data_IF_073276105174
#
_entry.id   IF_073276105174
#
_cell.length_a   1.000
_cell.length_b   1.000
_cell.length_c   1.000
_cell.angle_alpha   90.00
_cell.angle_beta   90.00
_cell.angle_gamma   90.00
#
_symmetry.space_group_name_H-M   'P 1'
#
loop_
_entity.id
_entity.type
_entity.pdbx_description
1 polymer ?
#
# COMPACT_ATOMS: atom_id res chain seq x y z
N UNK A 1 24.80 18.85 21.35
CA UNK A 1 24.23 17.85 20.68
C UNK A 1 22.94 17.42 20.95
N UNK A 2 22.33 17.81 22.22
CA UNK A 2 21.11 17.65 23.15
C UNK A 2 19.80 17.94 22.81
N UNK A 3 20.12 19.62 22.35
CA UNK A 3 18.76 20.27 22.08
C UNK A 3 18.31 19.61 20.34
N UNK A 4 19.19 18.73 19.67
CA UNK A 4 18.50 18.90 18.04
C UNK A 4 17.66 17.99 18.18
N UNK A 5 18.31 16.78 18.86
CA UNK A 5 17.32 15.87 19.43
C UNK A 5 16.64 15.70 19.44
N UNK A 6 15.87 16.57 20.83
CA UNK A 6 14.68 16.93 21.67
C UNK A 6 13.62 17.79 20.46
N UNK A 7 14.47 18.43 19.86
CA UNK A 7 13.72 19.18 18.45
C UNK A 7 13.39 18.75 17.43
N UNK A 8 13.60 17.49 17.16
CA UNK A 8 13.83 16.67 15.76
C UNK A 8 12.33 15.20 16.81
N UNK A 9 12.25 14.70 17.86
CA UNK A 9 11.52 14.04 18.71
C UNK A 9 10.14 14.80 18.78
N UNK A 10 10.09 16.01 18.95
CA UNK A 10 9.11 16.97 19.17
C UNK A 10 8.36 17.46 17.64
N UNK A 11 9.27 17.30 16.64
CA UNK A 11 8.39 17.26 14.91
C UNK A 11 8.05 16.25 15.19
N UNK A 12 8.78 14.75 14.89
CA UNK A 12 8.35 13.74 14.97
C UNK A 12 6.80 13.17 15.39
N UNK A 13 6.76 13.70 16.72
CA UNK A 13 5.64 13.42 17.48
C UNK A 13 4.65 14.36 16.63
N UNK A 14 4.56 15.59 16.48
CA UNK A 14 3.85 16.70 15.80
C UNK A 14 3.35 15.81 14.73
N UNK A 15 4.33 15.59 13.93
CA UNK A 15 4.11 15.04 12.80
C UNK A 15 2.50 13.78 12.83
N UNK A 16 3.11 12.92 13.78
CA UNK A 16 2.48 11.61 13.96
C UNK A 16 1.00 11.82 14.62
N UNK A 17 0.98 13.02 15.67
CA UNK A 17 -0.40 13.58 15.59
C UNK A 17 -1.53 14.16 14.43
N UNK A 18 -0.76 14.99 13.77
CA UNK A 18 -1.37 15.41 12.66
C UNK A 18 -1.95 13.36 11.75
N UNK A 19 -1.24 13.09 11.41
CA UNK A 19 -1.22 11.86 10.58
C UNK A 19 -2.25 10.89 11.20
N UNK A 20 -2.49 10.85 12.78
CA UNK A 20 -3.98 9.92 13.22
C UNK A 20 -4.74 10.30 13.27
N UNK A 21 -5.04 11.87 13.50
CA UNK A 21 -6.24 12.93 13.55
C UNK A 21 -6.82 13.02 12.27
N UNK A 22 -5.54 12.95 10.91
CA UNK A 22 -6.06 12.96 9.71
C UNK A 22 -6.53 11.92 9.27
N UNK A 23 -6.06 10.57 9.38
CA UNK A 23 -6.43 9.45 8.93
C UNK A 23 -8.17 8.96 9.74
N UNK A 24 -8.18 9.35 10.84
CA UNK A 24 -9.64 9.33 11.55
C UNK A 24 -10.49 10.09 10.84
N UNK A 25 -10.51 11.23 10.68
CA UNK A 25 -10.88 12.56 10.37
C UNK A 25 -11.49 11.69 8.78
N UNK A 26 -10.57 11.42 7.77
CA UNK A 26 -10.84 11.13 6.67
C UNK A 26 -11.59 9.72 6.65
N UNK A 27 -11.41 8.75 7.37
CA UNK A 27 -12.41 7.07 7.18
C UNK A 27 -13.76 7.56 8.20
N UNK A 28 -13.92 9.36 8.94
CA UNK A 28 -15.11 8.93 9.51
C UNK A 28 -16.03 10.01 8.84
N UNK A 29 -15.09 11.00 8.13
CA UNK A 29 -16.03 11.99 6.87
C UNK A 29 -15.82 12.12 5.70
N UNK A 30 -14.69 11.01 5.01
CA UNK A 30 -13.99 11.84 3.85
C UNK A 30 -13.23 12.31 3.98
N UNK A 31 -12.30 12.46 2.35
CA UNK A 31 -11.44 13.62 1.73
C UNK A 31 -11.92 14.89 2.20
N UNK A 32 -12.64 15.00 1.21
CA UNK A 32 -13.57 16.20 0.66
C UNK A 32 -13.76 16.96 2.17
N UNK A 33 -14.52 16.68 3.00
CA UNK A 33 -15.40 17.29 3.97
C UNK A 33 -14.32 17.50 4.85
N UNK A 34 -13.18 16.89 5.10
CA UNK A 34 -12.15 17.15 5.95
C UNK A 34 -11.21 18.38 5.76
N UNK A 35 -11.03 18.93 6.28
CA UNK A 35 -10.53 20.95 6.52
C UNK A 35 -9.36 20.37 7.22
N UNK A 36 -8.12 21.26 6.77
CA UNK A 36 -6.72 21.79 7.95
C UNK A 36 -7.13 22.11 8.85
N UNK A 37 -8.14 22.49 9.35
CA UNK A 37 -8.62 23.12 10.63
C UNK A 37 -9.24 22.10 11.32
N UNK A 38 -9.86 21.30 10.94
CA UNK A 38 -10.05 20.05 11.83
C UNK A 38 -9.50 19.34 12.20
N UNK A 39 -8.57 18.93 11.02
CA UNK A 39 -7.23 18.33 11.40
C UNK A 39 -6.37 18.84 12.58
N UNK A 40 -5.82 19.95 12.53
CA UNK A 40 -5.35 20.63 13.57
C UNK A 40 -6.11 20.72 14.77
N UNK A 41 -6.94 21.18 15.15
CA UNK A 41 -8.59 20.71 16.20
C UNK A 41 -7.68 19.45 16.70
N UNK A 42 -7.87 18.25 15.90
CA UNK A 42 -8.01 17.01 16.01
C UNK A 42 -7.00 16.66 16.83
N UNK A 43 -5.60 16.95 16.35
CA UNK A 43 -4.88 16.47 16.10
C UNK A 43 -3.74 17.87 17.64
N UNK A 44 -4.47 18.79 17.67
CA UNK A 44 -4.48 19.21 19.27
C UNK A 44 -2.96 20.22 18.55
N UNK A 45 -2.70 20.95 17.49
CA UNK A 45 -1.89 21.31 17.01
C UNK A 45 -1.93 22.63 16.43
N UNK A 46 -1.31 23.93 16.55
CA UNK A 46 -1.23 25.33 15.63
C UNK A 46 -1.63 25.23 13.92
N UNK A 47 -2.16 25.62 13.44
CA UNK A 47 -1.76 25.62 11.53
C UNK A 47 -0.10 26.00 10.92
N UNK A 48 0.27 26.54 11.39
CA UNK A 48 1.45 26.89 11.70
C UNK A 48 2.27 25.83 12.13
N UNK A 49 1.82 25.03 12.67
CA UNK A 49 2.94 23.18 13.57
C UNK A 49 2.30 22.73 11.81
N UNK A 50 1.19 22.53 11.76
CA UNK A 50 0.69 21.96 10.61
C UNK A 50 1.53 22.22 9.29
N UNK A 51 1.49 23.34 8.69
CA UNK A 51 2.11 23.36 7.42
C UNK A 51 3.83 23.71 7.56
N UNK A 52 4.18 23.29 8.65
CA UNK A 52 5.53 23.10 8.61
C UNK A 52 5.91 21.84 8.36
N UNK A 53 5.12 20.93 9.06
CA UNK A 53 5.04 19.55 8.56
C UNK A 53 4.56 19.00 7.13
N UNK A 54 3.74 19.31 6.74
CA UNK A 54 2.77 19.50 5.74
C UNK A 54 2.27 20.06 4.88
N UNK A 55 2.64 20.54 3.50
CA UNK A 55 2.54 21.93 2.39
C UNK A 55 0.62 21.72 2.28
N UNK A 56 0.28 20.86 2.51
CA UNK A 56 -1.11 20.76 2.06
C UNK A 56 -2.10 19.58 2.44
N UNK A 57 -3.50 19.32 2.80
CA UNK A 57 -4.35 18.01 3.11
C UNK A 57 -3.62 17.07 2.40
N UNK A 58 -3.74 17.33 0.65
CA UNK A 58 -3.00 16.32 -0.08
C UNK A 58 -1.37 15.31 0.23
N UNK A 59 -0.86 16.63 0.76
CA UNK A 59 0.45 15.66 1.64
C UNK A 59 0.40 14.85 2.74
N UNK A 60 -0.27 15.54 3.28
CA UNK A 60 -0.90 14.42 4.82
C UNK A 60 -1.99 12.79 4.07
N UNK A 61 -2.67 13.35 3.19
CA UNK A 61 -3.01 12.42 2.53
C UNK A 61 -2.20 10.88 1.71
N UNK A 62 -0.78 11.77 0.73
CA UNK A 62 -0.01 10.89 0.52
C UNK A 62 0.62 9.81 1.55
N UNK A 63 1.09 11.06 2.25
CA UNK A 63 1.96 10.21 3.55
C UNK A 63 1.54 9.28 4.19
N UNK A 64 0.03 8.96 4.65
CA UNK A 64 -1.08 8.15 5.39
C UNK A 64 -0.55 7.07 4.44
N UNK A 65 -0.97 7.33 2.85
CA UNK A 65 -0.98 5.94 1.95
C UNK A 65 0.57 5.15 1.57
N UNK A 66 1.54 6.34 2.20
CA UNK A 66 3.38 5.75 2.12
C UNK A 66 3.31 5.15 3.36
N UNK A 67 2.57 5.61 4.49
CA UNK A 67 3.12 4.92 5.84
C UNK A 67 2.14 3.47 5.60
N UNK A 68 1.41 3.54 5.07
CA UNK A 68 0.59 1.81 4.92
C UNK A 68 1.55 0.92 4.30
N UNK A 69 1.84 1.71 2.97
CA UNK A 69 2.28 1.05 2.09
C UNK A 69 3.65 0.27 2.75
N UNK A 70 4.28 1.23 3.28
CA UNK A 70 5.94 0.76 3.80
C UNK A 70 5.84 -0.34 5.00
N UNK A 71 4.21 -0.53 5.38
CA UNK A 71 4.30 -1.60 6.13
C UNK A 71 3.91 -2.93 5.15
N UNK A 72 3.75 -3.02 3.84
CA UNK A 72 3.22 -3.51 2.91
C UNK A 72 4.72 -4.26 2.50
N UNK A 73 5.73 -3.47 2.66
CA UNK A 73 6.96 -3.02 1.81
C UNK A 73 7.97 -4.18 2.73
N UNK A 74 7.73 -3.74 4.25
CA UNK A 74 8.49 -4.84 5.02
C UNK A 74 7.86 -6.27 5.31
N UNK A 75 6.51 -6.59 4.93
CA UNK A 75 6.34 -7.98 4.97
C UNK A 75 6.70 -8.68 3.71
N UNK A 76 6.80 -7.70 2.12
CA UNK A 76 7.43 -7.94 1.03
C UNK A 76 8.87 -8.61 1.28
N UNK A 77 9.89 -7.72 1.52
CA UNK A 77 11.07 -7.96 2.15
C UNK A 77 11.28 -9.06 3.05
N UNK A 78 10.53 -9.85 4.12
CA UNK A 78 10.25 -10.54 5.16
C UNK A 78 10.29 -12.55 4.32
N UNK A 79 9.29 -12.13 3.63
CA UNK A 79 9.10 -13.14 2.48
C UNK A 79 10.05 -13.36 1.65
N UNK A 80 10.60 -12.30 1.31
CA UNK A 80 12.66 -13.05 0.39
C UNK A 80 12.93 -13.33 1.74
N UNK A 81 13.41 -13.69 2.45
CA UNK A 81 15.11 -13.80 3.66
C UNK A 81 14.42 -15.17 4.03
N UNK A 82 14.21 -16.36 2.96
CA UNK A 82 14.17 -17.61 3.63
C UNK A 82 14.71 -18.43 2.29
N UNK A 83 15.56 -18.17 1.57
CA UNK A 83 16.21 -19.00 0.04
C UNK A 83 15.07 -20.33 -0.68
N UNK A 84 13.90 -19.57 -0.07
CA UNK A 84 12.73 -20.48 -0.66
C UNK A 84 12.34 -20.44 -2.37
N UNK A 85 11.78 -21.09 -3.03
CA UNK A 85 11.67 -20.81 -4.50
C UNK A 85 10.68 -19.49 -4.33
N UNK A 86 10.59 -18.47 -5.14
CA UNK A 86 9.58 -17.67 -5.94
C UNK A 86 8.37 -18.03 -5.53
N UNK A 87 7.72 -18.93 -6.34
CA UNK A 87 6.53 -19.45 -5.86
C UNK A 87 5.95 -19.39 -4.46
N UNK A 88 6.95 -20.24 -3.39
CA UNK A 88 6.84 -19.76 -1.96
C UNK A 88 6.92 -18.71 -1.59
N UNK A 89 7.55 -17.66 -1.71
CA UNK A 89 8.07 -16.51 -1.90
C UNK A 89 6.66 -15.81 -1.98
N UNK A 90 5.71 -15.81 -3.20
CA UNK A 90 4.55 -15.28 -3.73
C UNK A 90 3.49 -15.27 -2.91
N UNK A 91 3.44 -16.80 -2.65
CA UNK A 91 2.26 -17.34 -1.28
C UNK A 91 2.63 -16.61 -0.22
N UNK A 92 3.75 -16.45 0.08
CA UNK A 92 3.65 -15.99 1.96
C UNK A 92 3.35 -14.49 1.66
N UNK A 93 4.06 -13.80 0.66
CA UNK A 93 3.65 -12.32 0.34
C UNK A 93 2.19 -12.63 0.01
N UNK A 94 1.19 -13.40 -0.73
CA UNK A 94 0.00 -13.12 -0.54
C UNK A 94 -0.70 -13.48 0.68
N UNK A 95 0.03 -14.28 1.73
CA UNK A 95 -0.47 -14.52 3.12
C UNK A 95 -0.51 -13.37 3.93
N UNK A 96 0.57 -12.05 3.76
CA UNK A 96 0.65 -11.06 4.45
C UNK A 96 -0.33 -10.24 4.11
N UNK A 97 -0.79 -9.81 2.62
CA UNK A 97 -1.83 -9.30 1.75
C UNK A 97 -3.17 -9.55 2.56
N UNK A 98 -3.11 -10.75 2.58
CA UNK A 98 -4.80 -11.47 3.89
C UNK A 98 -4.73 -10.78 5.06
N UNK A 99 -3.54 -10.91 5.68
CA UNK A 99 -3.81 -10.38 7.17
C UNK A 99 -3.86 -8.75 6.84
N UNK A 100 -3.41 -7.85 5.93
CA UNK A 100 -3.21 -6.35 6.48
C UNK A 100 -4.76 -6.27 5.72
N UNK A 101 -5.51 -6.93 4.68
CA UNK A 101 -6.63 -6.78 3.85
C UNK A 101 -7.38 -7.08 5.57
N UNK A 102 -7.87 -8.13 6.27
CA UNK A 102 -8.58 -7.76 7.65
C UNK A 102 -8.15 -6.91 8.45
N UNK A 103 -6.96 -6.67 9.07
CA UNK A 103 -6.37 -5.44 9.82
C UNK A 103 -6.86 -3.71 9.34
N UNK A 104 -6.58 -3.80 7.75
CA UNK A 104 -6.73 -2.57 7.35
C UNK A 104 -8.33 -1.84 7.37
N UNK A 105 -9.54 -2.32 7.60
CA UNK A 105 -10.77 -1.85 8.01
C UNK A 105 -10.98 -0.95 7.39
N UNK A 106 -11.60 0.33 7.67
CA UNK A 106 -11.78 1.51 7.06
C UNK A 106 -10.84 2.19 6.37
N UNK A 107 -9.36 1.54 6.57
CA UNK A 107 -8.08 2.20 5.44
C UNK A 107 -8.30 2.20 4.10
N UNK A 108 -9.78 0.87 3.61
CA UNK A 108 -9.32 0.77 2.37
C UNK A 108 -10.33 1.91 1.85
N UNK A 109 -11.59 2.42 2.34
CA UNK A 109 -11.78 3.26 1.93
C UNK A 109 -11.43 4.89 1.57
N UNK A 110 -10.16 5.20 2.01
CA UNK A 110 -9.18 5.87 2.49
C UNK A 110 -8.47 5.56 1.15
N UNK A 111 -7.91 4.40 0.53
CA UNK A 111 -7.03 4.00 -0.93
C UNK A 111 -8.12 4.36 -2.08
N UNK A 112 -9.74 3.87 -1.83
CA UNK A 112 -10.95 4.32 -3.36
C UNK A 112 -10.58 5.84 -3.07
N UNK A 113 -10.59 7.14 -2.11
CA UNK A 113 -10.51 8.08 -1.93
C UNK A 113 -9.56 8.39 -2.86
N UNK A 114 -8.17 8.44 -2.72
CA UNK A 114 -6.71 8.34 -3.40
C UNK A 114 -7.24 8.03 -4.61
N UNK A 115 -7.71 6.88 -4.97
CA UNK A 115 -7.52 6.96 -6.33
C UNK A 115 -8.86 7.54 -7.14
N UNK A 116 -9.74 7.95 -6.47
CA UNK A 116 -10.92 9.10 -7.15
C UNK A 116 -10.37 10.14 -7.03
N UNK A 117 -9.24 10.72 -6.29
CA UNK A 117 -8.92 11.91 -6.65
C UNK A 117 -7.69 11.82 -7.48
N UNK A 118 -6.99 10.93 -7.92
CA UNK A 118 -6.06 11.26 -8.64
C UNK A 118 -6.42 11.87 -10.06
N UNK A 119 -7.62 11.72 -10.26
CA UNK A 119 -7.97 12.79 -11.23
C UNK A 119 -8.09 14.28 -10.80
N UNK A 120 -8.17 14.68 -10.07
CA UNK A 120 -8.60 16.43 -9.85
C UNK A 120 -6.93 16.75 -8.64
N UNK A 121 -6.43 15.76 -8.41
CA UNK A 121 -5.09 16.10 -7.27
C UNK A 121 -4.18 16.28 -8.36
N UNK A 122 -3.08 16.85 -9.16
CA UNK A 122 -1.65 16.31 -9.38
C UNK A 122 -0.98 15.96 -8.42
N UNK A 123 -0.57 15.74 -7.47
CA UNK A 123 0.12 15.46 -6.54
C UNK A 123 0.06 14.03 -6.26
N UNK A 124 -1.66 13.68 -5.42
CA UNK A 124 -2.10 12.89 -5.80
C UNK A 124 -1.83 11.81 -7.34
N UNK A 125 -2.13 12.09 -8.57
CA UNK A 125 -1.94 11.46 -9.84
C UNK A 125 -0.80 10.57 -9.74
N UNK A 126 0.29 11.95 -9.25
CA UNK A 126 1.95 11.36 -9.47
C UNK A 126 2.33 9.71 -8.66
N UNK A 127 1.72 10.44 -7.19
CA UNK A 127 2.29 9.50 -6.47
C UNK A 127 1.12 8.18 -6.63
N UNK A 128 0.05 8.09 -7.15
CA UNK A 128 -0.49 7.02 -7.56
C UNK A 128 0.33 6.31 -8.73
N UNK A 129 0.38 7.12 -9.35
CA UNK A 129 1.48 6.33 -10.87
C UNK A 129 2.81 5.86 -10.14
N UNK A 130 3.29 6.45 -9.33
CA UNK A 130 4.84 6.26 -8.67
C UNK A 130 4.07 5.01 -8.28
N UNK A 131 3.44 4.77 -7.27
CA UNK A 131 2.91 3.34 -6.75
C UNK A 131 2.81 2.13 -6.90
N UNK A 132 1.98 2.16 -8.45
CA UNK A 132 1.69 1.15 -9.50
C UNK A 132 3.06 1.01 -10.13
N UNK A 133 3.89 1.75 -10.53
CA UNK A 133 5.41 1.39 -11.17
C UNK A 133 6.32 0.71 -9.98
N UNK A 134 6.59 1.36 -9.01
CA UNK A 134 6.86 0.37 -7.90
C UNK A 134 6.69 -0.94 -7.36
N UNK A 135 5.52 -1.29 -7.48
CA UNK A 135 4.98 -2.67 -7.56
C UNK A 135 5.35 -3.20 -8.49
N UNK A 136 4.50 -2.45 -9.76
CA UNK A 136 4.90 -3.31 -10.90
C UNK A 136 6.77 -4.04 -11.34
N UNK A 137 7.76 -3.02 -10.75
CA UNK A 137 8.76 -3.22 -10.96
C UNK A 137 9.18 -4.63 -9.82
N UNK A 138 9.23 -4.02 -8.79
CA UNK A 138 8.85 -5.20 -7.43
C UNK A 138 8.64 -6.50 -8.09
N UNK A 139 7.58 -6.54 -8.81
CA UNK A 139 6.86 -7.99 -8.73
C UNK A 139 7.91 -8.57 -10.52
N UNK A 140 7.79 -7.48 -11.36
CA UNK A 140 8.98 -8.28 -12.28
C UNK A 140 10.20 -8.72 -11.57
N UNK A 141 10.78 -7.88 -11.18
CA UNK A 141 12.44 -8.48 -10.19
C UNK A 141 12.22 -9.70 -9.68
N UNK A 142 10.90 -9.80 -9.01
CA UNK A 142 10.38 -11.20 -8.33
C UNK A 142 10.66 -12.28 -9.19
N UNK A 143 9.63 -11.91 -10.30
CA UNK A 143 9.57 -13.40 -11.49
C UNK A 143 10.67 -13.39 -12.39
N UNK A 144 11.69 -12.73 -12.62
CA UNK A 144 13.46 -12.06 -13.59
C UNK A 144 13.87 -13.57 -12.00
N UNK A 145 13.92 -12.93 -10.73
CA UNK A 145 14.47 -13.86 -10.13
C UNK A 145 14.06 -15.59 -10.21
N UNK A 146 12.65 -15.76 -10.47
CA UNK A 146 11.90 -17.05 -10.62
C UNK A 146 12.56 -17.63 -11.80
N UNK A 147 12.94 -17.01 -13.11
CA UNK A 147 13.09 -17.60 -14.35
C UNK A 147 15.05 -18.26 -14.09
N UNK A 148 15.85 -16.88 -13.78
CA UNK A 148 16.93 -17.15 -13.26
C UNK A 148 17.08 -18.25 -12.35
N UNK A 149 16.59 -18.49 -11.60
CA UNK A 149 16.48 -19.72 -10.63
C UNK A 149 15.96 -21.32 -11.15
N UNK A 150 15.17 -21.06 -12.10
CA UNK A 150 15.00 -22.08 -13.11
C UNK A 150 13.32 -22.46 -12.29
N UNK A 151 12.65 -21.77 -11.20
CA UNK A 151 11.19 -21.59 -10.77
C UNK A 151 10.24 -21.77 -11.33
N UNK A 152 10.40 -20.73 -12.56
CA UNK A 152 9.46 -20.02 -13.09
C UNK A 152 9.26 -20.13 -14.65
N UNK A 153 8.41 -20.27 -15.79
CA UNK A 153 8.78 -20.16 -17.32
C UNK A 153 7.84 -19.10 -17.36
N UNK A 154 8.40 -17.84 -17.59
CA UNK A 154 8.02 -16.49 -18.08
C UNK A 154 8.47 -16.06 -19.18
N UNK A 155 8.11 -15.55 -20.57
CA UNK A 155 8.32 -14.93 -21.60
C UNK A 155 8.16 -13.54 -21.15
N UNK A 156 7.58 -13.02 -20.50
CA UNK A 156 7.44 -10.85 -20.35
C UNK A 156 7.41 -10.74 -19.14
N UNK A 157 8.26 -10.64 -18.43
CA UNK A 157 7.84 -10.67 -16.57
C UNK A 157 7.30 -9.41 -16.68
N UNK A 158 7.17 -8.08 -17.44
CA UNK A 158 6.58 -7.30 -16.90
C UNK A 158 5.38 -7.18 -17.40
N UNK A 159 4.93 -7.93 -18.75
CA UNK A 159 3.60 -8.48 -18.57
C UNK A 159 2.68 -9.42 -17.73
N UNK A 160 3.39 -10.12 -16.86
CA UNK A 160 3.14 -11.33 -15.94
C UNK A 160 2.72 -10.22 -14.83
N UNK A 161 3.92 -9.19 -14.11
CA UNK A 161 3.91 -8.69 -13.08
C UNK A 161 2.86 -6.94 -13.43
N UNK A 162 2.62 -6.98 -14.70
CA UNK A 162 1.14 -6.51 -14.74
C UNK A 162 -0.10 -6.91 -14.29
N UNK A 163 0.12 -8.52 -14.43
CA UNK A 163 -1.17 -9.30 -14.71
C UNK A 163 -1.17 -9.59 -13.34
N UNK A 164 -0.32 -9.28 -12.51
CA UNK A 164 -0.53 -9.41 -11.18
C UNK A 164 -0.87 -8.39 -10.38
N UNK A 165 -0.59 -7.10 -10.67
CA UNK A 165 -0.50 -6.64 -9.71
C UNK A 165 -2.35 -5.74 -10.51
N UNK A 166 -2.46 -6.09 -11.52
CA UNK A 166 -4.08 -5.65 -11.73
C UNK A 166 -4.65 -6.82 -11.18
N UNK A 167 -4.71 -7.87 -11.33
CA UNK A 167 -5.74 -9.16 -10.52
C UNK A 167 -5.88 -8.72 -9.16
N UNK A 168 -4.57 -8.32 -8.20
CA UNK A 168 -4.06 -7.45 -6.68
C UNK A 168 -5.73 -6.86 -6.66
N UNK A 169 -4.93 -5.55 -7.44
CA UNK A 169 -5.48 -3.98 -6.90
C UNK A 169 -7.32 -4.37 -7.52
N UNK A 170 -8.04 -5.20 -8.69
CA UNK A 170 -9.04 -5.70 -8.53
C UNK A 170 -10.15 -6.56 -7.45
N UNK A 171 -9.38 -7.27 -7.37
CA UNK A 171 -9.54 -7.88 -5.78
C UNK A 171 -10.00 -7.33 -5.12
N UNK A 172 -8.92 -6.36 -4.66
CA UNK A 172 -8.80 -5.10 -3.77
C UNK A 172 -10.29 -4.20 -3.71
N UNK A 173 -10.55 -3.68 -4.96
CA UNK A 173 -11.81 -2.97 -5.57
C UNK A 173 -13.04 -3.78 -5.22
N UNK A 174 -12.75 -5.04 -5.62
CA UNK A 174 -13.78 -5.66 -5.31
C UNK A 174 -14.19 -5.79 -3.73
N UNK A 175 -13.55 -6.73 -2.93
CA UNK A 175 -13.69 -6.37 -1.24
C UNK A 175 -14.25 -5.04 -1.13
N UNK A 176 -13.61 -4.20 -1.64
CA UNK A 176 -14.02 -2.72 -0.52
C UNK A 176 -15.57 -2.39 -1.23
N UNK A 177 -16.62 -2.91 -2.64
CA UNK A 177 -17.49 -2.47 -2.57
C UNK A 177 -18.57 -3.53 -2.45
N UNK A 178 -17.68 -4.91 -1.98
CA UNK A 178 -18.38 -5.74 -1.25
C UNK A 178 -18.18 -6.26 -0.31
N UNK A 179 -17.81 -5.94 1.01
CA UNK A 179 -16.99 -6.32 1.69
C UNK A 179 -17.71 -7.32 2.51
N UNK A 180 -18.95 -8.20 2.73
CA UNK A 180 -19.60 -9.14 2.74
C UNK A 180 -19.88 -10.48 1.69
N UNK A 181 -19.27 -9.71 0.51
CA UNK A 181 -19.94 -11.20 -0.74
C UNK A 181 -18.63 -12.63 -0.41
N UNK A 182 -17.73 -12.43 -0.04
CA UNK A 182 -16.74 -13.63 0.06
C UNK A 182 -15.43 -13.33 1.15
N UNK A 183 -14.63 -14.43 1.74
CA UNK A 183 -13.33 -13.99 1.66
C UNK A 183 -12.57 -13.53 0.85
N UNK A 184 -12.44 -12.19 0.85
CA UNK A 184 -11.59 -11.38 -0.60
C UNK A 184 -10.13 -11.68 0.08
N UNK A 185 -9.62 -11.89 0.64
CA UNK A 185 -8.22 -12.31 1.05
C UNK A 185 -7.66 -13.50 0.86
N UNK A 186 -8.44 -15.08 1.16
CA UNK A 186 -8.92 -15.97 0.52
C UNK A 186 -8.27 -16.04 -0.72
N UNK A 187 -9.56 -15.25 -1.36
CA UNK A 187 -9.80 -15.58 -2.95
C UNK A 187 -8.48 -15.11 -3.37
N UNK A 188 -7.81 -13.49 -2.82
CA UNK A 188 -6.47 -13.20 -3.51
C UNK A 188 -5.66 -14.29 -3.59
N UNK A 189 -5.44 -14.95 -2.55
CA UNK A 189 -4.24 -15.52 -2.48
C UNK A 189 -4.77 -16.96 -3.27
N UNK A 190 -5.86 -17.61 -3.41
CA UNK A 190 -5.92 -18.31 -4.71
C UNK A 190 -5.74 -18.14 -5.80
N UNK A 191 -5.91 -16.71 -5.88
CA UNK A 191 -5.80 -16.06 -7.49
C UNK A 191 -4.56 -15.84 -7.94
N UNK A 192 -3.95 -15.71 -6.50
CA UNK A 192 -1.90 -15.46 -7.27
C UNK A 192 -1.53 -16.95 -7.16
N UNK A 193 -2.23 -17.86 -6.15
CA UNK A 193 -1.83 -19.38 -6.33
C UNK A 193 -1.64 -19.92 -7.87
N UNK A 194 -3.20 -19.52 -8.27
CA UNK A 194 -3.13 -19.97 -10.06
C UNK A 194 -2.34 -19.55 -10.95
N UNK A 195 -2.24 -18.21 -10.44
CA UNK A 195 -1.09 -17.65 -11.57
C UNK A 195 -0.28 -17.82 -11.23
N UNK A 196 0.53 -18.37 -9.95
CA UNK A 196 2.31 -19.14 -9.79
C UNK A 196 2.31 -20.39 -10.62
N UNK A 197 0.81 -20.88 -10.34
CA UNK A 197 0.88 -22.55 -10.73
C UNK A 197 1.35 -22.56 -12.64
N UNK A 198 0.13 -21.54 -13.05
CA UNK A 198 0.22 -21.21 -14.82
C UNK A 198 1.88 -21.20 -15.26
N UNK A 199 2.55 -20.41 -14.42
CA UNK A 199 3.77 -19.81 -14.84
C UNK A 199 5.20 -20.83 -14.41
N UNK A 200 4.76 -21.89 -13.37
CA UNK A 200 5.47 -22.82 -12.74
C UNK A 200 6.47 -23.78 -13.99
N UNK A 201 7.14 -23.95 -13.73
CA UNK A 201 8.07 -25.32 -14.78
C UNK A 201 7.10 -27.08 -13.86
N UNK A 202 6.47 -27.11 -15.25
CA UNK A 202 6.07 -28.51 -14.50
C UNK A 202 6.93 -29.25 -14.50
N UNK A 203 7.03 -29.99 -13.57
CA UNK A 203 7.91 -30.84 -12.99
C UNK A 203 7.43 -32.04 -14.09
N UNK A 204 8.77 -32.58 -14.80
CA UNK A 204 8.95 -33.96 -15.75
C UNK A 204 8.10 -34.93 -15.43
#
# INVERSE_FOLDING_TARGET
MGVTVKQEERSQETRSRILAAAEQSFAQRGYDVTSVDSICHAAGVSKGAFYHQFPSKGSVFVALLNDWLAELDRQFVAAQTGGESVPRQVAAMAAGVNEIYHVAGTKWNILLEFWAKSKADPEVARNTVEMIRKYQGFFQQVLDRGVSEGSLRVENSNLAATLILSAVLGLLLQGILDPEGQDWGALMQRVLAVLMESMSRRKP
#
